data_IF_482688862314
#
_entry.id   IF_482688862314
#
_cell.length_a   1.000
_cell.length_b   1.000
_cell.length_c   1.000
_cell.angle_alpha   90.00
_cell.angle_beta   90.00
_cell.angle_gamma   90.00
#
_symmetry.space_group_name_H-M   'P 1'
#
loop_
_entity.id
_entity.type
_entity.pdbx_description
1 polymer ?
#
# COMPACT_ATOMS: atom_id res chain seq x y z
N UNK A 1 -23.61 -37.98 71.86
CA UNK A 1 -23.17 -38.28 70.50
C UNK A 1 -23.81 -37.31 69.82
N UNK A 2 -22.81 -36.85 69.46
CA UNK A 2 -23.05 -35.45 67.88
C UNK A 2 -22.56 -35.90 67.60
N UNK A 3 -23.11 -35.82 65.74
CA UNK A 3 -22.12 -36.56 64.89
C UNK A 3 -22.18 -35.00 63.63
N UNK A 4 -21.10 -34.82 63.63
CA UNK A 4 -20.49 -33.42 62.50
C UNK A 4 -20.89 -34.02 61.32
N UNK A 5 -21.52 -34.06 60.79
CA UNK A 5 -21.28 -33.55 58.49
C UNK A 5 -20.49 -32.39 58.58
N UNK A 6 -19.41 -32.42 58.05
CA UNK A 6 -18.73 -31.81 57.51
C UNK A 6 -18.87 -31.75 55.65
N UNK A 7 -19.87 -30.45 55.15
CA UNK A 7 -19.66 -30.97 53.75
C UNK A 7 -18.92 -30.33 53.14
N UNK A 8 -18.30 -31.00 52.01
CA UNK A 8 -17.29 -30.29 51.17
C UNK A 8 -17.67 -29.74 50.12
N UNK A 9 -17.29 -28.15 50.03
CA UNK A 9 -18.12 -27.30 48.69
C UNK A 9 -16.61 -27.99 47.63
N UNK A 10 -17.33 -28.28 46.55
CA UNK A 10 -16.78 -28.55 45.36
C UNK A 10 -16.94 -27.33 44.14
N UNK A 11 -15.57 -26.88 44.11
CA UNK A 11 -15.72 -25.39 43.33
C UNK A 11 -16.04 -26.08 42.04
N UNK A 12 -16.54 -25.68 40.99
CA UNK A 12 -16.10 -26.08 39.39
C UNK A 12 -16.17 -24.85 39.24
N UNK A 13 -14.64 -24.62 38.28
CA UNK A 13 -14.42 -23.91 37.01
C UNK A 13 -14.71 -23.97 35.68
N UNK A 14 -15.22 -23.35 35.29
CA UNK A 14 -15.84 -23.06 34.12
C UNK A 14 -14.62 -22.96 33.16
N UNK A 15 -13.76 -23.32 32.67
CA UNK A 15 -12.95 -22.57 31.44
C UNK A 15 -13.94 -22.17 30.49
N UNK A 16 -14.23 -21.06 30.30
CA UNK A 16 -14.31 -20.50 28.88
C UNK A 16 -13.25 -20.68 28.17
N UNK A 17 -12.94 -21.73 26.79
CA UNK A 17 -12.07 -21.79 25.48
C UNK A 17 -12.79 -20.58 24.63
N UNK A 18 -11.72 -19.82 24.85
CA UNK A 18 -12.61 -18.14 24.01
C UNK A 18 -11.82 -19.38 22.22
N UNK A 19 -12.97 -19.83 21.21
CA UNK A 19 -11.97 -20.10 20.11
C UNK A 19 -11.69 -18.68 19.15
N UNK A 20 -10.42 -18.66 19.01
CA UNK A 20 -10.06 -18.03 18.15
C UNK A 20 -10.36 -18.05 17.19
N UNK A 21 -11.39 -17.13 16.30
CA UNK A 21 -11.68 -17.23 14.69
C UNK A 21 -10.63 -16.94 14.38
N UNK A 22 -10.13 -17.46 13.15
CA UNK A 22 -8.74 -17.43 12.29
C UNK A 22 -9.45 -16.47 11.78
N UNK A 23 -8.75 -15.02 11.94
CA UNK A 23 -9.03 -13.93 11.01
C UNK A 23 -8.91 -13.92 9.09
N UNK A 24 -10.64 -14.04 9.10
CA UNK A 24 -10.78 -14.29 7.28
C UNK A 24 -9.25 -13.35 6.94
N UNK A 25 -8.68 -14.23 5.77
CA UNK A 25 -7.82 -14.17 5.04
C UNK A 25 -8.05 -12.68 4.00
N UNK A 26 -7.53 -11.74 3.98
CA UNK A 26 -7.95 -10.81 3.20
C UNK A 26 -8.17 -11.29 1.92
N UNK A 27 -8.96 -10.59 0.95
CA UNK A 27 -8.92 -11.01 -0.26
C UNK A 27 -7.74 -10.27 -0.89
N UNK A 28 -6.91 -10.83 -2.30
CA UNK A 28 -6.05 -10.22 -2.67
C UNK A 28 -6.67 -9.35 -3.77
N UNK A 29 -6.70 -8.18 -3.70
CA UNK A 29 -7.39 -6.97 -4.38
C UNK A 29 -6.27 -6.48 -5.45
N UNK A 30 -6.27 -6.12 -6.62
CA UNK A 30 -5.78 -6.02 -7.65
C UNK A 30 -6.13 -4.55 -7.61
N UNK A 31 -4.75 -3.88 -8.54
CA UNK A 31 -4.89 -2.46 -8.83
C UNK A 31 -5.77 -2.00 -9.99
N UNK A 32 -6.84 -1.23 -9.56
CA UNK A 32 -8.00 -0.94 -10.34
C UNK A 32 -7.12 0.08 -11.13
N UNK A 33 -7.23 0.82 -12.29
CA UNK A 33 -6.52 1.67 -12.97
C UNK A 33 -7.90 2.38 -13.95
N UNK A 34 -7.83 3.58 -13.49
CA UNK A 34 -8.56 4.64 -14.37
C UNK A 34 -7.88 5.94 -14.54
N UNK A 35 -8.59 6.46 -15.75
CA UNK A 35 -8.20 8.18 -15.98
C UNK A 35 -9.28 9.08 -15.49
N UNK A 36 -9.04 9.85 -14.72
CA UNK A 36 -10.53 10.86 -14.70
C UNK A 36 -9.71 12.40 -14.29
N UNK A 37 -10.37 12.73 -15.41
CA UNK A 37 -10.25 14.48 -15.32
C UNK A 37 -8.59 14.83 -15.64
N UNK A 38 -8.23 13.87 -16.73
CA UNK A 38 -6.67 13.78 -17.23
C UNK A 38 -5.71 13.53 -16.37
N UNK A 39 -6.01 12.20 -15.65
CA UNK A 39 -4.76 11.88 -14.10
C UNK A 39 -5.13 10.60 -14.18
N UNK A 40 -4.19 9.91 -14.07
CA UNK A 40 -4.22 8.44 -13.51
C UNK A 40 -4.94 8.20 -12.11
N UNK A 41 -5.68 7.45 -11.90
CA UNK A 41 -5.75 6.74 -10.29
C UNK A 41 -6.01 5.65 -9.97
N UNK A 42 -5.54 5.48 -8.89
CA UNK A 42 -5.38 3.97 -8.33
C UNK A 42 -6.67 3.68 -7.63
N UNK A 43 -7.46 2.79 -7.48
CA UNK A 43 -8.46 1.96 -7.10
C UNK A 43 -7.91 0.28 -6.15
N UNK A 44 -9.11 -0.38 -5.81
CA UNK A 44 -8.79 -1.47 -5.78
C UNK A 44 -9.88 -2.34 -6.30
N UNK A 45 -9.66 -3.41 -7.32
CA UNK A 45 -11.27 -3.87 -7.54
C UNK A 45 -10.87 -5.72 -7.20
N UNK A 46 -11.98 -5.98 -6.71
CA UNK A 46 -12.57 -7.34 -6.65
C UNK A 46 -12.94 -7.81 -7.24
N UNK A 47 -12.14 -8.80 -8.14
CA UNK A 47 -12.55 -9.75 -8.96
C UNK A 47 -13.23 -11.39 -9.27
N UNK A 48 -13.18 -11.15 -7.68
CA UNK A 48 -13.75 -12.74 -7.31
C UNK A 48 -14.89 -13.43 -7.74
N UNK A 49 -16.16 -12.14 -8.54
CA UNK A 49 -16.90 -12.61 -9.39
C UNK A 49 -17.01 -11.77 -10.68
N UNK A 50 -16.19 -12.25 -11.55
CA UNK A 50 -16.45 -11.58 -13.07
C UNK A 50 -17.30 -10.78 -13.56
N UNK A 51 -18.48 -11.13 -13.25
CA UNK A 51 -19.79 -10.85 -13.67
C UNK A 51 -19.66 -9.10 -12.70
N UNK A 52 -19.28 -8.99 -11.40
CA UNK A 52 -19.92 -8.27 -10.49
C UNK A 52 -18.24 -7.56 -10.25
N UNK A 53 -17.71 -7.25 -10.44
CA UNK A 53 -16.30 -6.69 -10.02
C UNK A 53 -16.97 -5.33 -8.91
N UNK A 54 -16.23 -5.39 -7.46
CA UNK A 54 -16.63 -4.52 -6.56
C UNK A 54 -15.06 -3.26 -6.83
N UNK A 55 -15.40 -2.21 -7.48
CA UNK A 55 -14.41 -1.25 -7.21
C UNK A 55 -14.43 -0.55 -6.47
N UNK A 56 -13.41 0.27 -5.32
CA UNK A 56 -13.12 0.82 -4.56
C UNK A 56 -12.26 1.64 -4.87
N UNK A 57 -12.82 3.57 -5.85
CA UNK A 57 -12.25 4.17 -5.85
C UNK A 57 -10.87 4.68 -5.13
N UNK A 58 -9.73 5.25 -5.32
CA UNK A 58 -8.87 5.99 -4.43
C UNK A 58 -8.23 4.99 -3.66
N UNK A 59 -8.20 3.78 -3.09
CA UNK A 59 -7.36 2.90 -2.41
C UNK A 59 -5.71 3.22 -3.11
N UNK A 60 -4.55 2.83 -2.38
CA UNK A 60 -3.36 3.38 -2.42
C UNK A 60 -2.57 2.43 -2.12
N UNK A 61 -3.20 1.01 -1.29
CA UNK A 61 -1.94 0.25 -0.41
C UNK A 61 -2.96 -0.90 -0.77
N UNK A 62 -1.62 -1.67 -0.96
CA UNK A 62 -2.26 -3.32 -1.45
C UNK A 62 -1.14 -4.42 -0.87
N UNK A 63 -1.83 -4.99 -0.27
CA UNK A 63 -1.19 -6.06 -0.11
C UNK A 63 -0.69 -7.30 -0.99
N UNK A 64 0.67 -8.23 -0.87
CA UNK A 64 0.73 -9.10 -1.50
C UNK A 64 1.60 -10.20 -0.59
N UNK A 65 1.55 -11.68 -1.44
CA UNK A 65 2.78 -12.69 -0.84
C UNK A 65 3.63 -13.23 -1.48
N UNK A 66 4.82 -13.06 -1.16
CA UNK A 66 5.78 -14.04 -2.08
C UNK A 66 5.77 -15.61 -1.66
N UNK A 67 6.26 -16.45 -2.65
CA UNK A 67 6.69 -17.98 -2.12
C UNK A 67 5.06 -18.57 -2.30
N UNK A 68 3.94 -18.36 -3.08
CA UNK A 68 2.50 -18.99 -3.12
C UNK A 68 2.81 -19.68 -4.46
N UNK A 69 3.52 -19.03 -5.60
CA UNK A 69 3.79 -20.18 -6.85
C UNK A 69 5.43 -20.52 -6.92
N UNK A 70 6.32 -20.09 -6.28
CA UNK A 70 7.79 -20.55 -6.18
C UNK A 70 8.24 -19.70 -5.51
N UNK A 71 8.90 -19.77 -4.78
CA UNK A 71 10.51 -19.12 -3.62
C UNK A 71 10.39 -17.42 -4.16
N UNK A 72 9.90 -16.54 -3.31
CA UNK A 72 10.64 -15.25 -3.49
C UNK A 72 10.05 -14.16 -4.80
N UNK A 73 8.97 -14.89 -5.43
CA UNK A 73 8.05 -14.59 -6.49
C UNK A 73 6.49 -14.28 -6.02
N UNK A 74 6.12 -13.26 -6.47
CA UNK A 74 4.92 -13.05 -6.75
C UNK A 74 4.10 -12.51 -8.05
N UNK A 75 3.24 -12.69 -8.88
CA UNK A 75 2.41 -12.12 -10.13
C UNK A 75 1.25 -10.82 -9.18
N UNK A 76 1.27 -10.69 -7.95
CA UNK A 76 0.12 -10.18 -6.83
C UNK A 76 0.35 -8.61 -6.66
N UNK A 77 0.07 -7.73 -6.83
CA UNK A 77 -1.18 -7.83 -7.27
C UNK A 77 -1.60 -7.52 -9.03
N UNK A 78 -2.83 -8.16 -9.43
CA UNK A 78 -2.78 -7.76 -10.64
C UNK A 78 -3.12 -6.32 -10.89
N UNK A 79 -3.12 -5.80 -12.38
CA UNK A 79 -3.58 -4.71 -12.52
C UNK A 79 -4.93 -4.59 -13.27
N UNK A 80 -6.06 -4.08 -13.38
CA UNK A 80 -7.05 -3.77 -14.02
C UNK A 80 -7.42 -2.57 -14.68
N UNK A 81 -7.64 -2.76 -15.82
CA UNK A 81 -7.59 -0.88 -16.87
C UNK A 81 -9.09 -0.87 -16.82
N UNK A 82 -9.77 0.30 -16.82
CA UNK A 82 -11.23 0.21 -16.92
C UNK A 82 -11.82 1.95 -17.29
N UNK A 83 -11.88 1.91 -18.11
CA UNK A 83 -13.12 3.53 -18.66
C UNK A 83 -11.35 4.40 -19.56
N UNK A 84 -10.62 3.57 -20.06
CA UNK A 84 -9.67 4.24 -20.66
C UNK A 84 -9.87 4.56 -21.63
N UNK A 85 -8.88 5.69 -22.12
CA UNK A 85 -9.18 5.64 -23.80
C UNK A 85 -8.26 4.12 -24.62
N UNK A 86 -9.11 3.83 -25.48
CA UNK A 86 -8.74 2.77 -26.59
C UNK A 86 -7.01 3.67 -26.66
N UNK A 87 -6.70 2.20 -26.50
CA UNK A 87 -5.50 2.33 -27.29
C UNK A 87 -4.13 3.30 -26.19
N UNK A 88 -5.08 3.36 -24.75
CA UNK A 88 -4.10 4.21 -23.42
C UNK A 88 -2.93 3.49 -23.63
N UNK A 89 -1.92 3.49 -23.50
CA UNK A 89 -0.62 2.53 -22.30
C UNK A 89 -0.92 3.25 -21.66
N UNK A 90 -0.47 2.36 -20.27
CA UNK A 90 0.00 2.10 -19.20
C UNK A 90 1.39 1.62 -18.79
N UNK A 91 1.81 2.61 -17.63
CA UNK A 91 3.83 1.79 -17.49
C UNK A 91 3.22 2.28 -15.49
N UNK A 92 4.53 2.54 -15.14
CA UNK A 92 5.31 2.66 -13.92
C UNK A 92 5.90 3.33 -13.71
N UNK A 93 6.57 4.34 -12.72
CA UNK A 93 7.93 4.63 -12.21
C UNK A 93 7.85 3.75 -10.67
N UNK A 94 9.45 3.39 -10.23
CA UNK A 94 9.25 2.98 -8.90
C UNK A 94 9.78 4.67 -8.21
N UNK A 95 9.37 4.94 -6.98
CA UNK A 95 9.79 6.52 -6.81
C UNK A 95 10.78 6.04 -5.85
N UNK A 96 10.94 5.08 -5.09
CA UNK A 96 11.96 5.06 -4.00
C UNK A 96 12.71 3.42 -3.61
N UNK A 97 13.84 3.56 -2.86
CA UNK A 97 14.67 2.62 -2.32
C UNK A 97 13.30 1.54 -1.40
N UNK A 98 13.03 0.34 -1.92
CA UNK A 98 12.58 -0.66 -1.09
C UNK A 98 13.23 -0.58 0.07
N UNK A 99 11.21 -0.53 0.89
CA UNK A 99 11.22 -0.58 2.62
C UNK A 99 11.26 -1.58 3.41
N UNK A 100 12.19 -2.04 4.28
CA UNK A 100 12.26 -3.05 5.09
C UNK A 100 11.64 -3.04 6.48
N UNK A 101 10.06 -3.26 6.80
CA UNK A 101 9.34 -3.32 7.96
C UNK A 101 9.85 -3.49 9.16
N UNK A 102 10.59 -2.93 10.45
CA UNK A 102 11.05 -3.11 11.37
C UNK A 102 9.43 -2.62 12.36
N UNK A 103 8.76 -2.90 12.50
CA UNK A 103 8.23 -3.22 13.75
C UNK A 103 7.29 -1.74 14.35
N UNK A 104 8.23 -0.66 13.61
CA UNK A 104 7.19 0.78 13.12
C UNK A 104 7.26 1.91 12.68
N UNK A 105 7.62 1.27 11.34
CA UNK A 105 7.82 2.12 9.76
C UNK A 105 8.69 0.99 9.19
N UNK A 106 9.06 1.31 7.89
CA UNK A 106 9.96 0.90 7.05
C UNK A 106 11.30 2.15 6.31
N UNK A 107 12.31 1.39 6.81
CA UNK A 107 13.43 1.80 6.66
C UNK A 107 14.27 1.20 4.99
N UNK A 108 15.17 2.07 4.84
CA UNK A 108 15.88 1.57 3.64
C UNK A 108 16.16 -0.24 3.24
N UNK A 109 15.69 -1.02 2.80
CA UNK A 109 16.19 -2.49 2.48
C UNK A 109 17.27 -2.44 1.58
N UNK A 110 18.48 -3.21 1.88
CA UNK A 110 19.40 -3.94 0.84
C UNK A 110 19.23 -4.91 -0.19
N UNK A 111 17.67 -5.52 0.35
CA UNK A 111 17.07 -6.15 -0.81
C UNK A 111 16.61 -5.73 -2.19
N UNK A 112 16.01 -6.19 -3.02
CA UNK A 112 16.02 -5.45 -4.59
C UNK A 112 14.31 -6.15 -5.06
N UNK A 113 13.73 -5.53 -5.75
CA UNK A 113 12.49 -6.28 -6.45
C UNK A 113 13.21 -5.84 -8.00
N UNK A 114 13.10 -7.29 -8.70
CA UNK A 114 12.96 -7.32 -9.86
C UNK A 114 11.54 -7.49 -10.45
N UNK A 115 10.96 -6.68 -11.40
CA UNK A 115 9.68 -5.93 -11.80
C UNK A 115 9.90 -6.15 -13.55
N UNK A 116 8.75 -7.38 -14.28
CA UNK A 116 8.85 -7.85 -15.23
C UNK A 116 7.79 -8.10 -15.80
N UNK A 117 7.24 -8.01 -16.78
CA UNK A 117 6.39 -8.54 -17.40
C UNK A 117 6.35 -9.99 -17.91
N UNK A 118 7.11 -11.21 -17.75
CA UNK A 118 7.58 -12.13 -17.63
C UNK A 118 9.04 -12.72 -17.24
N UNK A 119 9.38 -12.90 -15.96
CA UNK A 119 10.81 -13.05 -15.76
C UNK A 119 11.47 -14.45 -16.19
N UNK A 120 12.57 -14.40 -17.08
CA UNK A 120 13.35 -15.81 -17.15
C UNK A 120 13.02 -15.66 -18.63
N UNK A 121 12.07 -14.35 -19.31
CA UNK A 121 12.05 -14.07 -20.15
C UNK A 121 13.24 -12.28 -20.97
N UNK A 122 14.01 -13.17 -21.46
CA UNK A 122 14.92 -12.01 -21.74
C UNK A 122 14.52 -10.77 -23.37
N UNK A 123 13.56 -11.21 -23.60
CA UNK A 123 12.98 -10.34 -24.60
C UNK A 123 11.87 -9.56 -24.54
N UNK A 124 11.84 -9.77 -23.34
CA UNK A 124 10.75 -8.79 -22.51
C UNK A 124 10.91 -7.57 -21.39
N UNK A 125 9.92 -6.06 -21.29
CA UNK A 125 11.01 -5.67 -20.36
C UNK A 125 10.91 -6.21 -18.75
N UNK A 126 12.05 -5.27 -18.24
CA UNK A 126 12.13 -5.58 -17.08
C UNK A 126 12.93 -4.81 -16.36
N UNK A 127 13.13 -4.35 -14.85
CA UNK A 127 13.42 -3.51 -14.35
C UNK A 127 13.65 -3.87 -13.25
N UNK A 128 15.44 -3.65 -11.72
CA UNK A 128 15.16 -3.70 -10.72
C UNK A 128 15.04 -2.41 -9.97
N UNK A 129 14.87 -2.65 -8.75
CA UNK A 129 14.31 -1.25 -7.59
C UNK A 129 16.02 -1.10 -7.53
N UNK A 130 16.13 0.08 -7.35
CA UNK A 130 17.60 0.48 -6.44
C UNK A 130 17.87 1.36 -5.37
N UNK A 131 18.44 2.58 -5.07
CA UNK A 131 18.78 3.21 -3.90
C UNK A 131 17.06 4.52 -4.29
N UNK A 132 16.75 4.39 -4.88
CA UNK A 132 15.58 5.62 -5.74
C UNK A 132 14.97 5.28 -6.52
N UNK A 133 14.68 7.00 -7.61
CA UNK A 133 13.97 6.77 -8.59
C UNK A 133 14.17 5.61 -9.89
N UNK A 134 13.50 4.73 -10.35
CA UNK A 134 14.05 4.25 -11.02
C UNK A 134 12.54 4.11 -12.56
N UNK A 135 13.15 4.77 -13.38
CA UNK A 135 12.08 4.29 -14.57
C UNK A 135 11.95 3.45 -14.90
N UNK A 136 10.34 3.21 -14.99
CA UNK A 136 9.59 1.28 -15.32
C UNK A 136 9.60 1.53 -16.75
N UNK A 137 8.50 1.19 -17.33
CA UNK A 137 8.41 0.59 -18.28
C UNK A 137 6.56 0.38 -18.90
N UNK A 138 6.21 0.37 -19.61
CA UNK A 138 4.65 0.40 -19.99
C UNK A 138 4.26 -0.79 -20.21
N UNK A 139 3.44 -1.50 -19.44
CA UNK A 139 2.74 -2.98 -19.49
C UNK A 139 1.76 -3.25 -19.98
N UNK A 140 1.00 -2.31 -20.32
CA UNK A 140 -0.74 -2.77 -20.77
C UNK A 140 -1.52 -1.64 -21.61
N UNK A 141 -1.91 -1.77 -22.23
CA UNK A 141 -2.51 -1.08 -23.71
C UNK A 141 -3.69 -1.33 -23.39
N UNK A 142 -4.73 -0.36 -23.27
CA UNK A 142 -5.94 -0.37 -23.36
C UNK A 142 -6.81 -0.82 -24.72
N UNK A 143 -7.60 -1.36 -24.60
CA UNK A 143 -8.11 -2.53 -25.76
C UNK A 143 -9.49 -1.35 -26.47
N UNK A 144 -10.19 -1.64 -27.28
CA UNK A 144 -11.03 -0.91 -28.36
C UNK A 144 -12.11 -0.45 -27.54
N UNK A 145 -12.21 -1.19 -26.13
CA UNK A 145 -13.39 -1.32 -24.49
C UNK A 145 -12.63 -0.46 -24.12
N UNK A 146 -11.85 0.29 -23.91
CA UNK A 146 -10.64 0.79 -22.79
C UNK A 146 -10.37 0.17 -21.48
N UNK A 147 -9.97 -1.37 -22.18
CA UNK A 147 -10.18 -2.10 -20.43
C UNK A 147 -8.90 -3.24 -20.76
N UNK A 148 -8.16 -3.48 -19.75
CA UNK A 148 -6.95 -4.26 -19.72
C UNK A 148 -7.02 -4.67 -18.53
N UNK A 149 -6.42 -6.42 -18.62
CA UNK A 149 -6.26 -6.94 -17.24
C UNK A 149 -4.75 -7.24 -17.58
N UNK A 150 -3.92 -7.43 -16.79
CA UNK A 150 -2.39 -7.51 -16.82
C UNK A 150 -1.90 -7.86 -15.63
N UNK A 151 -1.30 -9.19 -15.47
CA UNK A 151 0.00 -9.13 -13.94
C UNK A 151 1.57 -8.78 -14.57
N UNK A 152 1.96 -8.35 -13.10
CA UNK A 152 3.76 -8.56 -13.84
C UNK A 152 4.05 -9.20 -12.84
N UNK A 153 5.31 -9.40 -12.72
CA UNK A 153 6.08 -10.44 -12.19
C UNK A 153 6.80 -9.55 -11.38
N UNK A 154 6.58 -9.92 -9.99
CA UNK A 154 7.76 -9.28 -8.98
C UNK A 154 9.12 -10.44 -8.29
N UNK A 155 9.87 -10.40 -8.42
CA UNK A 155 10.60 -11.32 -7.84
C UNK A 155 11.85 -10.52 -7.10
N UNK A 156 11.57 -11.18 -5.43
CA UNK A 156 12.34 -10.06 -4.42
C UNK A 156 13.84 -10.75 -4.79
N UNK A 157 14.95 -10.07 -4.63
CA UNK A 157 16.19 -10.22 -4.65
C UNK A 157 17.09 -9.88 -3.38
N UNK A 158 18.14 -11.08 -3.04
CA UNK A 158 18.82 -11.07 -1.95
C UNK A 158 19.78 -9.49 -2.02
N UNK A 159 20.06 -9.34 -0.72
CA UNK A 159 20.72 -8.46 -0.26
C UNK A 159 22.11 -8.95 -0.92
N UNK A 160 22.81 -7.70 -1.77
CA UNK A 160 24.39 -8.14 -2.63
C UNK A 160 24.15 -9.06 -3.28
N UNK A 161 25.34 -10.13 -2.73
CA UNK A 161 25.47 -11.67 -3.43
C UNK A 161 24.83 -12.61 -2.37
N UNK A 162 24.33 -12.31 -1.56
CA UNK A 162 23.35 -12.89 -1.00
C UNK A 162 22.63 -14.17 -1.31
N UNK A 163 22.34 -15.38 -0.78
CA UNK A 163 21.86 -17.21 -1.43
C UNK A 163 20.22 -16.50 -1.89
N UNK A 164 20.43 -15.91 -0.76
CA UNK A 164 18.61 -15.68 -0.57
C UNK A 164 18.07 -14.26 0.21
N UNK A 165 17.10 -13.60 -0.10
CA UNK A 165 16.48 -12.59 0.56
C UNK A 165 16.00 -12.87 1.70
N UNK A 166 15.94 -11.89 2.95
CA UNK A 166 15.66 -12.59 4.04
C UNK A 166 14.44 -12.37 4.45
N UNK A 167 13.38 -12.96 5.67
CA UNK A 167 12.16 -13.23 5.74
C UNK A 167 11.91 -12.11 6.50
N UNK A 168 10.64 -11.15 5.79
CA UNK A 168 10.44 -10.25 6.73
C UNK A 168 9.07 -9.01 5.33
N UNK A 169 8.59 -8.01 5.82
CA UNK A 169 7.64 -7.37 4.99
C UNK A 169 8.44 -6.34 4.38
N UNK A 170 7.86 -5.93 3.24
CA UNK A 170 8.38 -5.43 2.08
C UNK A 170 7.71 -4.24 1.30
N UNK A 171 8.12 -2.59 1.76
CA UNK A 171 7.35 -2.06 1.02
C UNK A 171 7.99 -1.15 -0.65
N UNK A 172 6.77 -1.42 -1.47
CA UNK A 172 7.42 -0.99 -2.84
C UNK A 172 6.91 0.25 -2.95
N UNK A 173 7.08 1.74 -3.37
CA UNK A 173 6.35 2.77 -3.62
C UNK A 173 6.49 2.89 -5.09
N UNK A 174 5.23 3.38 -5.94
CA UNK A 174 5.26 3.18 -7.01
C UNK A 174 4.38 4.94 -7.63
N UNK A 175 4.40 5.23 -8.63
CA UNK A 175 3.24 5.71 -9.49
C UNK A 175 3.37 4.71 -10.73
N UNK A 176 2.01 5.17 -11.51
CA UNK A 176 1.18 4.78 -12.59
C UNK A 176 1.49 5.88 -13.49
N UNK A 177 1.89 5.81 -14.51
CA UNK A 177 1.93 6.47 -15.72
C UNK A 177 0.92 6.54 -17.31
N UNK A 178 0.66 6.64 -17.49
CA UNK A 178 0.10 6.62 -19.20
C UNK A 178 0.60 7.25 -20.55
N UNK A 179 0.76 6.66 -21.19
CA UNK A 179 1.38 7.55 -22.62
C UNK A 179 0.60 8.21 -23.38
N UNK A 180 -0.75 8.48 -23.07
CA UNK A 180 -1.99 9.23 -23.65
C UNK A 180 -1.11 10.39 -23.21
N UNK A 181 -1.44 11.49 -24.27
CA UNK A 181 -0.80 12.88 -23.79
C UNK A 181 -1.86 13.92 -23.00
N UNK A 182 -1.21 14.30 -22.44
CA UNK A 182 -1.76 14.96 -21.86
C UNK A 182 -2.54 14.61 -19.81
N UNK A 183 -2.65 13.20 -19.82
CA UNK A 183 -2.74 12.49 -18.30
C UNK A 183 -1.37 12.72 -17.81
N UNK A 184 -1.59 13.44 -16.41
CA UNK A 184 -0.91 13.07 -15.83
C UNK A 184 -0.86 11.92 -14.82
N UNK A 185 0.41 11.93 -14.02
CA UNK A 185 0.96 10.42 -13.24
C UNK A 185 -0.07 10.18 -11.82
N UNK A 186 -0.45 8.99 -11.50
CA UNK A 186 -1.16 8.70 -10.36
C UNK A 186 -0.47 9.53 -8.95
N UNK A 187 -0.90 9.10 -7.77
CA UNK A 187 -0.54 10.06 -6.92
C UNK A 187 0.17 8.64 -6.62
N UNK A 188 1.76 8.87 -6.06
CA UNK A 188 2.38 7.61 -4.93
C UNK A 188 0.76 6.34 -4.53
N UNK A 189 1.07 5.21 -4.83
CA UNK A 189 0.60 4.36 -3.78
C UNK A 189 1.79 3.25 -3.76
N UNK A 190 1.32 2.15 -2.92
CA UNK A 190 1.99 1.03 -2.33
C UNK A 190 1.51 -0.36 -2.46
N UNK A 191 2.79 -1.24 -2.42
CA UNK A 191 1.87 -2.19 -2.75
C UNK A 191 3.26 -3.07 -1.04
N UNK A 192 3.15 -3.82 -0.42
CA UNK A 192 3.31 -4.27 1.04
C UNK A 192 3.41 -5.85 0.68
N UNK A 193 4.41 -6.41 0.59
CA UNK A 193 4.53 -7.71 0.11
C UNK A 193 4.44 -8.44 1.81
N UNK A 194 4.75 -9.31 1.47
CA UNK A 194 5.13 -10.28 2.91
C UNK A 194 6.10 -11.66 2.40
N UNK A 195 6.92 -11.83 2.61
CA UNK A 195 8.19 -13.01 2.62
C UNK A 195 8.31 -13.59 3.90
N UNK A 196 7.42 -14.64 4.56
CA UNK A 196 7.58 -15.61 5.22
C UNK A 196 7.60 -14.92 6.46
N UNK A 197 7.00 -13.77 6.84
CA UNK A 197 6.12 -12.99 8.04
C UNK A 197 5.19 -13.44 8.58
N UNK A 198 4.86 -13.59 9.48
CA UNK A 198 3.07 -13.73 10.16
C UNK A 198 2.49 -12.82 9.04
N UNK A 199 1.05 -13.44 9.36
CA UNK A 199 0.15 -12.29 8.87
C UNK A 199 -0.27 -11.00 9.78
N UNK A 200 0.02 -11.34 10.87
CA UNK A 200 -0.35 -9.97 12.02
C UNK A 200 0.67 -9.14 11.70
N UNK A 201 1.96 -9.49 11.52
CA UNK A 201 2.96 -8.74 10.86
C UNK A 201 2.97 -7.68 9.98
N UNK A 202 2.23 -8.25 8.60
CA UNK A 202 1.91 -7.88 7.26
C UNK A 202 0.66 -6.98 7.49
N UNK A 203 -0.61 -7.42 8.22
CA UNK A 203 -1.71 -6.59 8.46
C UNK A 203 -1.15 -5.17 9.33
N UNK A 204 -0.10 -5.16 10.24
CA UNK A 204 -0.07 -3.76 10.94
C UNK A 204 1.04 -2.96 10.10
N UNK A 205 1.56 -3.73 8.91
CA UNK A 205 2.49 -2.83 8.45
C UNK A 205 1.85 -2.22 7.67
N UNK A 206 0.85 -2.79 6.63
CA UNK A 206 -0.53 -2.21 5.78
C UNK A 206 -1.38 -1.36 6.77
N UNK A 207 -1.61 -1.31 7.67
CA UNK A 207 -2.17 -0.44 8.65
C UNK A 207 -1.71 0.88 8.57
N UNK A 208 0.11 0.70 9.00
CA UNK A 208 0.94 1.45 9.02
C UNK A 208 1.22 2.39 7.68
N UNK A 209 0.70 1.68 6.86
CA UNK A 209 1.18 2.27 5.60
C UNK A 209 -0.41 3.46 5.36
N UNK A 210 -1.36 2.71 5.69
CA UNK A 210 -2.49 3.50 5.28
C UNK A 210 -2.91 4.85 6.42
N UNK A 211 -2.25 4.83 7.73
CA UNK A 211 -2.13 5.91 8.48
C UNK A 211 -1.26 6.67 8.47
N UNK A 212 0.29 6.54 7.63
CA UNK A 212 1.28 7.16 8.09
C UNK A 212 1.31 8.01 6.46
N UNK A 213 1.62 7.06 5.26
CA UNK A 213 1.43 7.12 3.75
C UNK A 213 0.61 7.73 3.08
N UNK A 214 -0.58 7.74 3.49
CA UNK A 214 -1.91 8.28 2.62
C UNK A 214 -2.14 9.24 2.91
N UNK A 215 -1.92 10.65 2.24
CA UNK A 215 -2.05 11.77 3.15
C UNK A 215 -3.86 11.96 3.18
N UNK A 216 -4.39 11.71 4.51
CA UNK A 216 -5.41 12.50 4.67
C UNK A 216 -5.66 13.05 3.88
N UNK A 217 -7.10 12.89 3.23
CA UNK A 217 -8.33 13.84 2.56
C UNK A 217 -8.31 15.19 3.25
N UNK A 218 -7.15 15.93 3.60
CA UNK A 218 -7.81 17.51 4.59
C UNK A 218 -6.33 17.59 5.01
N UNK A 219 -5.26 18.08 5.28
CA UNK A 219 -4.08 18.15 5.80
C UNK A 219 -3.41 19.85 4.94
N UNK A 220 -3.77 19.29 3.89
CA UNK A 220 -3.76 20.76 2.90
C UNK A 220 -4.46 21.80 3.24
N UNK A 221 -5.53 21.81 4.21
CA UNK A 221 -6.78 22.86 4.70
C UNK A 221 -6.68 23.26 6.01
N UNK A 222 -6.22 21.93 6.89
CA UNK A 222 -6.39 21.94 8.42
C UNK A 222 -4.95 23.48 7.87
N UNK A 223 -4.07 22.89 7.45
CA UNK A 223 -2.69 23.80 7.57
C UNK A 223 -2.52 25.08 7.37
N UNK A 224 -3.88 25.63 6.35
CA UNK A 224 -4.11 27.15 5.95
C UNK A 224 -5.26 27.56 7.04
N UNK A 225 -5.58 26.80 7.89
CA UNK A 225 -6.75 27.63 8.51
C UNK A 225 -5.63 27.82 10.08
N UNK A 226 -5.06 26.97 9.97
CA UNK A 226 -3.86 27.36 11.15
C UNK A 226 -3.38 28.37 10.95
N UNK A 227 -2.63 28.47 9.90
CA UNK A 227 -1.70 29.64 9.47
C UNK A 227 -2.19 30.91 9.44
N UNK A 228 -3.79 30.97 9.12
CA UNK A 228 -4.13 32.07 8.76
C UNK A 228 -4.51 32.95 10.39
N UNK A 229 -5.07 31.89 11.38
CA UNK A 229 -5.28 32.19 12.49
C UNK A 229 -4.20 32.64 13.14
N UNK A 230 -3.00 32.11 12.58
CA UNK A 230 -1.84 32.87 13.31
C UNK A 230 -1.39 34.49 13.50
N UNK A 231 -1.56 34.36 11.77
CA UNK A 231 -1.57 35.60 11.12
C UNK A 231 -2.11 36.65 11.84
N UNK A 232 -3.40 36.36 11.87
CA UNK A 232 -4.49 37.49 12.69
C UNK A 232 -4.41 37.75 14.43
N UNK A 233 -3.96 36.79 14.72
CA UNK A 233 -2.98 36.72 16.37
C UNK A 233 -2.35 38.55 16.52
N UNK A 234 -0.87 38.32 15.61
CA UNK A 234 0.01 39.06 15.43
C UNK A 234 -0.52 40.25 15.31
N UNK A 235 -1.00 40.71 14.18
CA UNK A 235 -1.80 42.26 14.28
C UNK A 235 -2.57 42.49 15.11
N UNK A 236 -3.06 41.73 16.58
CA UNK A 236 -4.23 42.20 17.22
C UNK A 236 -2.69 42.62 18.21
N UNK A 237 -1.97 42.17 18.98
CA UNK A 237 -1.05 42.56 19.98
C UNK A 237 -0.26 43.60 19.33
N UNK A 238 0.28 43.47 18.23
CA UNK A 238 0.76 44.94 17.65
C UNK A 238 0.38 46.51 17.68
N UNK A 239 -1.06 46.22 17.65
CA UNK A 239 -2.22 47.41 18.13
C UNK A 239 -1.85 47.86 19.54
N UNK A 240 -2.13 47.06 20.16
CA UNK A 240 -2.23 46.80 21.55
C UNK A 240 -1.29 47.76 22.39
N UNK A 241 0.20 47.77 22.15
CA UNK A 241 1.80 48.10 22.25
C UNK A 241 1.85 49.41 22.36
N UNK A 242 0.47 50.40 21.70
CA UNK A 242 1.32 51.99 21.27
C UNK A 242 0.50 52.78 21.56
N UNK A 243 -0.12 52.41 22.86
CA UNK A 243 -0.70 53.50 23.30
C UNK A 243 -0.34 53.57 25.09
N UNK A 244 0.82 54.17 25.20
CA UNK A 244 1.33 55.07 26.26
C UNK A 244 2.13 55.31 26.27
N UNK A 245 2.00 57.25 26.42
CA UNK A 245 3.38 57.91 26.13
C UNK A 245 3.29 59.12 25.51
N UNK A 246 2.05 59.96 26.21
CA UNK A 246 2.74 61.82 26.04
C UNK A 246 1.85 62.10 27.36
N UNK A 247 2.73 62.87 27.89
CA UNK A 247 2.55 63.84 29.17
C UNK A 247 1.25 65.31 29.00
#
# INVERSE_FOLDING_TARGET
MHFDFRLAAATVMWSAAVAQAGEPKEPHLDVHVSIVNGKVRTGSIDASDPKNPVITPGARVFGAEFGKIIPDYTDEPGFEGTNLPAGAGIGFNVLAQLGAWNGGGFEPADETITIAVDIGNPGLPSITTGTGFVAGFDFAVADLSGVFHQHLDFLLNAAGEGPAPADGVYLLTLELTSGNTGSLPSRPFWIVFNQNSDEEMHDAAIDWVNEHLVPAPGVGAAAAVIGCAWLKRRRRLAAASGGKGAV
#
